data_IF_238499469683
#
_entry.id   IF_238499469683
#
_cell.length_a   1.000
_cell.length_b   1.000
_cell.length_c   1.000
_cell.angle_alpha   90.00
_cell.angle_beta   90.00
_cell.angle_gamma   90.00
#
_symmetry.space_group_name_H-M   'P 1'
#
loop_
_entity.id
_entity.type
_entity.pdbx_description
1 polymer ?
#
# COMPACT_ATOMS: atom_id res chain seq x y z
N UNK A 1 27.02 -10.47 15.39
CA UNK A 1 25.50 -10.91 14.11
C UNK A 1 24.69 -11.92 14.82
N UNK A 2 25.34 -12.71 15.75
CA UNK A 2 24.42 -13.76 16.09
C UNK A 2 23.14 -12.73 17.02
N UNK A 3 23.24 -11.88 17.46
CA UNK A 3 22.10 -11.27 18.31
C UNK A 3 21.41 -10.78 17.64
N UNK A 4 21.72 -10.06 16.07
CA UNK A 4 21.18 -9.40 15.11
C UNK A 4 20.08 -10.47 14.46
N UNK A 5 20.79 -11.77 14.64
CA UNK A 5 19.65 -12.45 13.87
C UNK A 5 19.03 -13.14 14.82
N UNK A 6 19.36 -13.37 16.12
CA UNK A 6 18.51 -13.86 16.94
C UNK A 6 17.17 -12.95 17.22
N UNK A 7 17.41 -11.38 17.47
CA UNK A 7 16.73 -10.24 17.25
C UNK A 7 15.48 -10.40 16.46
N UNK A 8 16.31 -10.40 14.96
CA UNK A 8 15.36 -10.72 13.73
C UNK A 8 13.95 -11.55 14.27
N UNK A 9 14.71 -13.02 14.35
CA UNK A 9 14.03 -14.27 14.69
C UNK A 9 12.65 -13.97 15.75
N UNK A 10 13.02 -13.17 16.64
CA UNK A 10 12.22 -13.05 17.98
C UNK A 10 11.05 -12.01 17.26
N UNK A 11 11.80 -10.84 16.83
CA UNK A 11 10.76 -9.98 16.26
C UNK A 11 9.42 -11.38 14.94
N UNK A 12 10.03 -11.89 13.73
CA UNK A 12 9.16 -12.87 12.99
C UNK A 12 8.48 -13.80 13.95
N UNK A 13 8.86 -14.21 14.93
CA UNK A 13 8.35 -15.23 16.14
C UNK A 13 7.19 -14.26 16.59
N UNK A 14 7.12 -12.84 16.76
CA UNK A 14 6.25 -11.66 17.45
C UNK A 14 4.94 -11.60 16.01
N UNK A 15 5.53 -11.81 15.06
CA UNK A 15 4.64 -11.10 13.98
C UNK A 15 3.48 -12.29 13.39
N UNK A 16 4.00 -13.62 13.68
CA UNK A 16 3.18 -14.76 13.29
C UNK A 16 2.26 -14.94 14.04
N UNK A 17 2.66 -14.35 15.61
CA UNK A 17 1.69 -14.27 16.81
C UNK A 17 0.38 -13.26 16.87
N UNK A 18 0.45 -12.89 15.82
CA UNK A 18 -0.28 -11.71 15.28
C UNK A 18 0.06 -10.19 16.06
N UNK A 19 1.01 -10.25 16.80
CA UNK A 19 1.43 -8.93 17.45
C UNK A 19 1.54 -7.65 16.10
N UNK A 20 1.01 -6.66 16.17
CA UNK A 20 1.57 -5.57 14.80
C UNK A 20 2.89 -5.39 14.71
N UNK A 21 3.26 -5.11 13.66
CA UNK A 21 4.94 -5.55 13.69
C UNK A 21 5.58 -4.27 14.41
N UNK A 22 4.78 -2.99 14.30
CA UNK A 22 5.54 -1.54 14.60
C UNK A 22 5.69 -1.94 16.25
N UNK A 23 4.76 -2.66 17.24
CA UNK A 23 4.95 -2.93 18.51
C UNK A 23 6.17 -3.95 18.70
N UNK A 24 6.22 -5.12 17.67
CA UNK A 24 7.09 -5.84 17.66
C UNK A 24 8.50 -5.17 17.50
N UNK A 25 8.70 -4.43 16.43
CA UNK A 25 10.15 -3.88 16.59
C UNK A 25 10.17 -3.26 17.66
N UNK A 26 9.58 -2.43 18.08
CA UNK A 26 9.38 -1.78 19.01
C UNK A 26 10.26 -1.99 20.70
N UNK A 27 9.80 -3.86 20.91
CA UNK A 27 9.78 -4.61 21.78
C UNK A 27 11.07 -4.72 21.67
N UNK A 28 11.47 -5.77 20.61
CA UNK A 28 12.62 -5.77 20.27
C UNK A 28 14.15 -4.86 20.18
N UNK A 29 13.50 -4.21 19.50
CA UNK A 29 14.59 -3.15 19.58
C UNK A 29 14.84 -2.40 20.61
N UNK A 30 13.63 -2.30 21.53
CA UNK A 30 14.66 -1.89 23.28
C UNK A 30 15.34 -2.86 24.03
N UNK A 31 14.47 -4.23 23.99
CA UNK A 31 15.24 -5.31 24.85
C UNK A 31 16.39 -5.74 24.17
N UNK A 32 16.60 -5.68 22.90
CA UNK A 32 17.99 -5.53 22.22
C UNK A 32 19.26 -4.76 22.69
N UNK A 33 18.74 -3.68 22.56
CA UNK A 33 20.09 -2.45 23.59
C UNK A 33 19.94 -2.45 25.09
N UNK A 34 19.16 -2.94 26.06
CA UNK A 34 19.15 -3.20 26.96
C UNK A 34 20.38 -4.71 27.59
N UNK A 35 19.96 -5.29 26.76
CA UNK A 35 20.74 -6.73 26.36
C UNK A 35 22.01 -6.24 26.20
N UNK A 36 22.60 -5.76 25.02
CA UNK A 36 24.06 -5.49 24.74
C UNK A 36 24.13 -4.23 25.86
N UNK A 37 23.53 -3.65 26.65
CA UNK A 37 24.41 -2.90 27.81
C UNK A 37 24.38 -3.21 29.04
N UNK A 38 24.77 -4.51 28.99
CA UNK A 38 24.47 -6.09 30.49
C UNK A 38 22.89 -5.13 31.37
N UNK A 39 21.99 -5.32 30.68
CA UNK A 39 20.40 -5.10 30.94
C UNK A 39 20.25 -3.79 31.63
N UNK A 40 20.85 -2.67 31.53
CA UNK A 40 21.08 -1.24 31.89
C UNK A 40 19.91 -0.96 30.97
N UNK A 41 18.27 -0.05 31.41
CA UNK A 41 17.67 0.13 30.65
C UNK A 41 17.51 1.65 30.82
N UNK A 42 18.22 2.70 31.12
CA UNK A 42 19.00 4.11 30.86
C UNK A 42 18.65 4.10 29.80
N UNK A 43 20.52 3.73 28.83
CA UNK A 43 20.57 3.76 27.68
C UNK A 43 19.66 3.68 26.94
N UNK A 44 18.33 2.47 26.44
CA UNK A 44 17.40 1.90 25.90
C UNK A 44 16.84 2.89 25.79
N UNK A 45 16.17 3.26 27.05
CA UNK A 45 15.15 4.67 27.60
C UNK A 45 15.42 5.78 26.52
N UNK A 46 16.90 6.78 26.62
CA UNK A 46 17.18 7.73 26.24
C UNK A 46 17.39 7.42 24.23
N UNK A 47 17.80 6.28 23.97
CA UNK A 47 17.58 6.00 22.51
C UNK A 47 15.83 5.58 22.13
N UNK A 48 15.05 5.15 23.13
CA UNK A 48 13.81 5.58 22.62
C UNK A 48 13.10 7.18 22.51
N UNK A 49 13.54 7.79 23.64
CA UNK A 49 13.37 9.42 24.00
C UNK A 49 13.53 9.99 22.68
N UNK A 50 15.36 9.96 22.51
CA UNK A 50 15.55 10.83 21.09
C UNK A 50 15.17 10.28 19.72
N UNK A 51 14.62 9.11 19.81
CA UNK A 51 14.19 8.82 18.51
C UNK A 51 12.48 8.94 18.28
N UNK A 52 11.76 9.16 19.06
CA UNK A 52 10.66 9.22 19.39
C UNK A 52 10.10 10.72 18.73
N UNK A 53 11.37 11.50 19.47
CA UNK A 53 11.68 13.38 19.29
C UNK A 53 11.79 13.26 17.80
N UNK A 54 13.16 12.71 17.42
CA UNK A 54 13.76 12.78 16.32
C UNK A 54 12.65 13.04 15.39
N UNK A 55 11.87 11.38 15.15
CA UNK A 55 11.21 11.19 14.77
C UNK A 55 9.82 11.98 14.12
N UNK A 56 9.14 12.57 16.03
CA UNK A 56 8.15 13.34 15.90
C UNK A 56 8.14 15.13 14.92
N UNK A 57 9.36 15.65 15.08
CA UNK A 57 10.13 16.69 14.57
C UNK A 57 10.45 17.00 13.30
N UNK A 58 9.96 15.53 12.41
CA UNK A 58 10.75 15.01 11.18
C UNK A 58 9.77 15.74 10.42
N UNK A 59 10.06 16.69 9.54
CA UNK A 59 9.01 17.42 8.85
C UNK A 59 8.67 16.39 7.79
N UNK A 60 9.56 15.76 6.67
CA UNK A 60 9.14 14.67 5.90
C UNK A 60 8.20 13.55 6.31
N UNK A 61 8.01 13.32 7.38
CA UNK A 61 7.25 12.17 8.05
C UNK A 61 5.83 13.04 8.05
N UNK A 62 5.73 14.00 8.39
CA UNK A 62 4.42 15.03 8.61
C UNK A 62 3.50 14.91 7.50
N UNK A 63 4.27 14.77 6.22
CA UNK A 63 3.50 14.29 4.57
C UNK A 63 2.61 12.89 5.23
N UNK A 64 2.77 12.16 5.90
CA UNK A 64 2.13 10.60 5.97
C UNK A 64 0.84 10.97 6.43
N UNK A 65 0.83 11.20 7.87
CA UNK A 65 -0.93 11.48 8.47
C UNK A 65 -1.90 12.37 7.19
N UNK A 66 -1.16 13.51 6.66
CA UNK A 66 -1.90 14.35 5.63
C UNK A 66 -2.22 13.44 4.42
N UNK A 67 -1.41 12.74 3.99
CA UNK A 67 -1.93 11.34 2.79
C UNK A 67 -3.16 10.71 3.47
N UNK A 68 -3.12 10.03 4.47
CA UNK A 68 -4.07 9.03 5.24
C UNK A 68 -5.37 10.26 5.69
N UNK A 69 -5.08 11.28 5.87
CA UNK A 69 -6.39 12.30 5.71
C UNK A 69 -7.21 12.50 4.74
N UNK A 70 -6.44 12.96 3.92
CA UNK A 70 -6.54 13.20 2.33
C UNK A 70 -7.30 11.84 1.22
N UNK A 71 -6.53 10.58 1.65
CA UNK A 71 -7.52 9.36 1.52
C UNK A 71 -8.58 9.07 2.00
N UNK A 72 -8.64 9.24 3.02
CA UNK A 72 -10.00 9.60 3.86
C UNK A 72 -11.06 10.45 3.31
N UNK A 73 -10.52 11.53 3.17
CA UNK A 73 -11.25 12.66 2.52
C UNK A 73 -11.98 11.75 1.17
N UNK A 74 -11.01 11.75 0.26
CA UNK A 74 -11.33 11.49 -1.26
C UNK A 74 -11.97 9.98 -0.75
N UNK A 75 -12.13 8.83 0.04
CA UNK A 75 -12.59 7.42 0.11
C UNK A 75 -14.49 8.12 0.51
N UNK A 76 -14.58 9.31 1.39
CA UNK A 76 -16.11 9.39 2.10
C UNK A 76 -16.61 10.54 0.84
N UNK A 77 -15.57 10.95 -0.51
CA UNK A 77 -16.67 11.76 -1.22
C UNK A 77 -16.86 11.31 -2.69
N UNK A 78 -16.95 9.90 -2.44
CA UNK A 78 -17.17 8.74 -3.65
C UNK A 78 -16.50 9.03 -4.69
N UNK A 79 -15.11 9.47 -4.67
CA UNK A 79 -14.47 9.49 -5.97
C UNK A 79 -14.16 7.94 -6.33
N UNK A 80 -13.84 7.41 -5.85
CA UNK A 80 -13.63 6.05 -6.25
C UNK A 80 -14.76 5.58 -7.39
N UNK A 81 -15.78 6.22 -7.32
CA UNK A 81 -17.13 5.66 -7.80
C UNK A 81 -17.29 5.75 -9.02
N UNK A 82 -17.02 7.19 -9.02
CA UNK A 82 -16.89 8.61 -10.28
C UNK A 82 -15.77 7.91 -11.15
N UNK A 83 -14.48 7.70 -10.26
CA UNK A 83 -13.11 6.87 -11.27
C UNK A 83 -13.65 5.66 -11.63
N UNK A 84 -14.93 4.43 -10.81
CA UNK A 84 -14.83 3.64 -11.44
C UNK A 84 -15.77 3.67 -12.92
N UNK A 85 -16.55 4.30 -12.64
CA UNK A 85 -17.98 5.00 -13.55
C UNK A 85 -16.79 5.55 -14.63
N UNK A 86 -15.62 6.27 -14.58
CA UNK A 86 -15.59 6.91 -15.72
C UNK A 86 -14.39 6.12 -16.79
N UNK A 87 -13.67 5.08 -16.12
CA UNK A 87 -13.29 4.22 -16.61
C UNK A 87 -13.96 2.89 -17.15
N UNK A 88 -15.08 2.73 -16.67
CA UNK A 88 -15.88 1.90 -17.32
C UNK A 88 -16.87 2.58 -18.94
N UNK A 89 -16.78 3.89 -18.68
CA UNK A 89 -17.25 4.37 -20.10
C UNK A 89 -16.32 4.48 -21.17
N UNK A 90 -14.99 4.09 -20.23
CA UNK A 90 -13.80 4.49 -21.55
C UNK A 90 -13.70 2.91 -22.06
N UNK A 91 -13.45 2.06 -21.51
CA UNK A 91 -12.97 1.10 -21.59
C UNK A 91 -14.41 -0.30 -21.65
N UNK A 92 -15.67 0.08 -21.09
CA UNK A 92 -16.21 -0.63 -20.90
C UNK A 92 -17.11 -1.89 -22.07
N UNK A 93 -16.62 -1.48 -23.03
CA UNK A 93 -17.15 -1.74 -24.44
C UNK A 93 -15.83 -3.03 -24.69
N UNK A 94 -15.32 -3.18 -24.40
CA UNK A 94 -13.88 -4.24 -24.47
C UNK A 94 -14.42 -5.25 -23.65
N UNK A 95 -14.00 -6.36 -24.99
CA UNK A 95 -14.23 -8.36 -23.72
C UNK A 95 -13.08 -7.73 -22.57
N UNK A 96 -14.06 -8.40 -21.16
CA UNK A 96 -13.45 -7.74 -20.05
C UNK A 96 -13.37 -6.44 -19.38
N UNK A 97 -14.09 -5.34 -20.16
CA UNK A 97 -14.08 -4.15 -19.65
C UNK A 97 -14.41 -3.46 -18.73
N UNK A 98 -15.32 -4.43 -17.78
CA UNK A 98 -15.44 -4.20 -16.25
C UNK A 98 -14.07 -4.39 -15.15
N UNK A 99 -13.68 -5.64 -15.79
CA UNK A 99 -12.92 -5.66 -14.36
C UNK A 99 -11.37 -5.16 -15.04
N UNK A 100 -11.04 -4.49 -16.68
CA UNK A 100 -10.09 -4.00 -16.90
C UNK A 100 -10.47 -2.37 -16.17
N UNK A 101 -11.69 -1.97 -16.23
CA UNK A 101 -11.92 -0.46 -15.61
C UNK A 101 -12.01 -0.46 -14.48
N UNK A 102 -11.48 -1.94 -13.37
CA UNK A 102 -11.70 -2.10 -12.13
C UNK A 102 -9.93 -1.61 -11.63
N UNK A 103 -9.01 -2.09 -12.48
CA UNK A 103 -7.52 -1.82 -12.45
C UNK A 103 -7.55 -0.26 -13.14
N UNK A 104 -7.56 0.21 -13.82
CA UNK A 104 -7.82 1.41 -14.66
C UNK A 104 -8.25 2.15 -13.10
N UNK A 105 -9.66 2.36 -12.62
CA UNK A 105 -9.68 3.30 -11.55
C UNK A 105 -8.72 2.84 -10.38
N UNK A 106 -8.56 1.25 -10.21
CA UNK A 106 -7.51 0.85 -9.04
C UNK A 106 -6.24 1.86 -9.12
N UNK A 107 -5.80 2.23 -10.32
CA UNK A 107 -4.68 3.09 -10.62
C UNK A 107 -4.96 4.32 -10.32
N UNK A 108 -5.93 5.09 -10.88
CA UNK A 108 -6.73 6.61 -10.53
C UNK A 108 -6.72 6.76 -9.19
N UNK A 109 -7.43 5.69 -8.18
CA UNK A 109 -7.58 5.88 -6.74
C UNK A 109 -6.48 5.61 -6.21
N UNK A 110 -5.61 5.10 -6.59
CA UNK A 110 -4.62 4.49 -5.55
C UNK A 110 -3.14 5.71 -5.80
N UNK A 111 -2.97 6.27 -6.93
CA UNK A 111 -2.57 7.49 -6.88
C UNK A 111 -2.70 8.72 -5.97
N UNK A 112 -3.90 8.84 -5.74
CA UNK A 112 -4.66 9.39 -4.62
C UNK A 112 -4.71 9.49 -3.35
N UNK A 113 -4.88 7.97 -3.00
CA UNK A 113 -5.16 7.21 -1.62
C UNK A 113 -3.49 6.60 -1.14
N UNK A 114 -2.40 6.41 -2.03
CA UNK A 114 -1.71 6.09 -1.60
C UNK A 114 -1.34 4.92 -1.10
N UNK A 115 -2.51 3.87 -0.82
CA UNK A 115 -2.76 2.53 0.16
C UNK A 115 -2.79 1.79 -0.34
N UNK A 116 -2.56 0.42 -0.82
CA UNK A 116 -2.80 -0.50 -2.04
C UNK A 116 -4.02 -1.32 -0.65
N UNK A 117 -4.42 -1.57 0.18
CA UNK A 117 -5.34 -2.16 1.33
C UNK A 117 -6.37 -1.27 1.07
N UNK A 118 -6.01 0.21 1.36
CA UNK A 118 -7.16 1.29 1.26
C UNK A 118 -8.01 0.89 -0.03
N UNK A 119 -7.50 0.93 -1.59
CA UNK A 119 -7.67 1.18 -2.56
C UNK A 119 -8.10 -0.57 -3.05
N UNK A 120 -7.58 -1.57 -2.48
CA UNK A 120 -8.42 -2.94 -2.79
C UNK A 120 -9.71 -3.18 -2.18
N UNK A 121 -10.03 -2.53 -0.88
CA UNK A 121 -11.02 -2.32 0.01
C UNK A 121 -12.36 -1.71 -0.18
N UNK A 122 -11.92 -0.37 -0.65
CA UNK A 122 -12.48 0.50 -1.56
C UNK A 122 -13.02 0.14 -2.70
N UNK A 123 -12.48 -0.53 -3.85
CA UNK A 123 -12.88 -1.27 -4.75
C UNK A 123 -13.55 -2.46 -4.98
N UNK A 124 -13.23 -3.01 -3.78
CA UNK A 124 -14.21 -4.46 -3.74
C UNK A 124 -15.42 -4.23 -3.25
N UNK A 125 -15.70 -2.63 -2.50
CA UNK A 125 -17.16 -2.59 -2.10
C UNK A 125 -17.61 -1.63 -3.63
N UNK A 126 -17.06 -1.59 -4.90
CA UNK A 126 -17.56 -0.42 -5.63
C UNK A 126 -17.91 -1.58 -7.26
N UNK A 127 -16.82 -2.41 -7.51
CA UNK A 127 -16.69 -3.28 -8.53
C UNK A 127 -17.38 -4.52 -8.60
N UNK A 128 -16.77 -5.40 -7.19
CA UNK A 128 -17.08 -6.66 -7.20
C UNK A 128 -18.61 -6.70 -7.25
N UNK A 129 -19.69 -6.06 -6.90
CA UNK A 129 -20.92 -6.10 -6.90
C UNK A 129 -21.22 -5.87 -8.66
N UNK A 130 -21.08 -5.29 -8.95
CA UNK A 130 -21.14 -5.04 -10.30
C UNK A 130 -20.47 -5.76 -11.54
N UNK A 131 -19.70 -6.59 -10.77
CA UNK A 131 -18.88 -8.01 -11.87
C UNK A 131 -19.43 -8.74 -11.72
N UNK A 132 -20.11 -8.86 -10.25
CA UNK A 132 -20.75 -10.43 -9.67
C UNK A 132 -22.15 -10.31 -10.72
N UNK A 133 -23.23 -8.95 -10.88
CA UNK A 133 -24.62 -9.12 -11.61
C UNK A 133 -23.97 -9.52 -13.23
N UNK A 134 -23.00 -9.11 -13.46
CA UNK A 134 -23.27 -9.31 -14.95
C UNK A 134 -22.49 -10.36 -15.19
N UNK A 135 -22.37 -11.39 -13.96
CA UNK A 135 -22.00 -13.11 -14.24
C UNK A 135 -20.32 -13.28 -14.17
N UNK A 136 -19.00 -12.36 -14.14
CA UNK A 136 -17.92 -12.19 -13.96
C UNK A 136 -17.64 -13.33 -12.90
N UNK A 137 -16.72 -14.46 -13.08
CA UNK A 137 -15.99 -15.52 -12.35
C UNK A 137 -15.77 -14.66 -11.03
N UNK A 138 -15.80 -15.36 -9.30
CA UNK A 138 -15.25 -14.74 -8.57
C UNK A 138 -13.60 -14.55 -8.45
N UNK A 139 -13.02 -15.90 -9.14
CA UNK A 139 -11.88 -15.44 -8.95
C UNK A 139 -11.43 -14.13 -10.02
N UNK A 140 -11.49 -13.95 -11.09
CA UNK A 140 -11.13 -12.59 -11.85
C UNK A 140 -11.93 -11.48 -11.43
N UNK A 141 -12.68 -11.29 -10.67
CA UNK A 141 -13.56 -10.04 -9.73
C UNK A 141 -12.42 -10.02 -8.89
N UNK A 142 -12.20 -10.78 -7.59
CA UNK A 142 -11.42 -10.66 -6.64
C UNK A 142 -10.01 -10.45 -7.08
N UNK A 143 -9.45 -11.15 -8.29
CA UNK A 143 -8.20 -11.33 -8.79
C UNK A 143 -7.92 -9.77 -9.42
N UNK A 144 -8.68 -9.04 -10.08
CA UNK A 144 -8.76 -8.65 -11.02
C UNK A 144 -8.59 -6.68 -9.47
N UNK A 145 -9.58 -6.98 -8.72
CA UNK A 145 -9.60 -6.12 -7.38
C UNK A 145 -7.90 -6.39 -6.93
N UNK A 146 -7.37 -7.19 -6.58
CA UNK A 146 -6.52 -7.98 -5.28
C UNK A 146 -5.23 -6.77 -6.67
N UNK A 147 -5.07 -7.39 -7.32
CA UNK A 147 -3.93 -6.91 -8.46
C UNK A 147 -3.88 -5.40 -8.85
N UNK A 148 -5.31 -4.25 -8.84
CA UNK A 148 -5.21 -3.53 -9.02
C UNK A 148 -4.96 -2.60 -7.71
N UNK A 149 -5.22 -3.12 -6.81
CA UNK A 149 -4.71 -2.72 -5.61
C UNK A 149 -3.71 -2.67 -5.10
N UNK A 150 -2.92 -3.37 -5.28
CA UNK A 150 -1.12 -3.06 -5.63
C UNK A 150 -0.66 -2.16 -6.28
N UNK A 151 -1.41 -1.25 -7.43
CA UNK A 151 -1.07 -0.35 -8.07
C UNK A 151 -0.95 0.72 -7.07
N UNK A 152 -1.58 1.25 -5.58
CA UNK A 152 -1.47 2.23 -5.12
C UNK A 152 -0.63 2.61 -4.14
N UNK A 153 0.07 1.44 -4.18
CA UNK A 153 2.14 2.06 -3.53
C UNK A 153 3.07 1.92 -4.82
N UNK A 154 2.60 1.73 -5.82
CA UNK A 154 3.37 2.03 -7.02
C UNK A 154 3.26 2.87 -7.70
N UNK A 155 2.14 3.97 -7.61
CA UNK A 155 1.97 5.15 -8.71
C UNK A 155 2.12 6.02 -7.37
N UNK A 156 2.96 6.87 -8.02
CA UNK A 156 2.78 7.92 -7.09
C UNK A 156 1.66 9.16 -6.93
N UNK A 157 1.54 9.67 -5.64
CA UNK A 157 1.89 9.61 -4.35
C UNK A 157 1.48 8.49 -3.69
N UNK A 158 2.82 7.89 -3.13
CA UNK A 158 2.60 6.80 -2.41
C UNK A 158 3.09 6.68 -1.03
N UNK A 159 2.56 6.70 0.23
CA UNK A 159 2.64 6.22 1.38
C UNK A 159 4.07 5.86 1.64
N UNK A 160 4.40 4.84 1.00
CA UNK A 160 5.30 3.67 1.39
C UNK A 160 6.45 4.55 0.77
N UNK A 161 6.48 5.19 -0.35
CA UNK A 161 7.85 5.42 -1.25
C UNK A 161 8.23 6.73 -0.11
N UNK A 162 7.23 7.56 0.45
CA UNK A 162 7.75 9.02 1.79
C UNK A 162 8.40 8.02 2.96
N UNK A 163 7.96 6.83 3.26
CA UNK A 163 9.02 5.94 4.04
C UNK A 163 9.91 5.47 3.76
N UNK A 164 9.75 5.03 2.30
CA UNK A 164 11.22 4.64 2.01
C UNK A 164 12.11 5.91 1.65
N UNK A 165 12.05 6.89 1.35
CA UNK A 165 12.60 8.15 0.79
C UNK A 165 13.42 9.01 2.17
N UNK A 166 12.83 8.91 3.81
CA UNK A 166 13.11 9.03 4.63
C UNK A 166 14.03 8.21 4.90
N UNK A 167 14.01 7.16 4.67
CA UNK A 167 14.90 5.83 5.62
C UNK A 167 16.27 5.68 4.94
N UNK A 168 16.02 5.74 3.51
CA UNK A 168 17.13 5.51 3.04
C UNK A 168 17.95 7.42 2.09
N UNK A 169 17.12 8.61 3.08
CA UNK A 169 17.71 9.90 3.08
C UNK A 169 17.60 10.05 1.35
N UNK A 170 16.96 9.84 0.54
CA UNK A 170 16.93 9.94 -1.02
C UNK A 170 15.77 11.21 -0.82
N UNK A 171 15.56 12.11 -2.27
CA UNK A 171 14.45 12.59 -2.39
C UNK A 171 13.31 12.08 -2.85
N UNK A 172 12.57 12.43 -2.08
CA UNK A 172 11.23 11.83 -2.59
C UNK A 172 10.90 12.47 -3.78
N UNK A 173 10.72 13.19 -4.37
CA UNK A 173 10.05 13.65 -5.91
C UNK A 173 10.93 12.84 -6.44
N UNK A 174 11.88 12.69 -6.55
CA UNK A 174 12.69 11.80 -7.81
C UNK A 174 12.16 10.62 -7.48
N UNK A 175 12.23 9.97 -6.03
CA UNK A 175 11.59 8.26 -5.78
C UNK A 175 9.92 8.37 -6.84
N UNK A 176 9.41 9.40 -6.47
CA UNK A 176 7.72 9.64 -7.11
C UNK A 176 8.15 10.00 -8.79
N UNK A 177 8.82 10.47 -9.30
CA UNK A 177 9.29 10.96 -10.62
C UNK A 177 9.34 9.32 -11.41
N UNK A 178 10.71 8.83 -10.69
CA UNK A 178 10.57 6.87 -10.83
C UNK A 178 9.78 6.16 -10.76
N UNK A 179 8.58 6.44 -9.95
CA UNK A 179 7.51 5.25 -10.10
C UNK A 179 6.35 5.91 -10.85
N UNK A 180 6.37 6.56 -11.86
CA UNK A 180 5.82 6.90 -12.76
C UNK A 180 5.75 6.05 -13.78
N UNK A 181 6.04 5.64 -14.32
CA UNK A 181 6.47 4.63 -15.80
C UNK A 181 6.85 3.45 -15.17
N UNK A 182 7.09 2.86 -14.08
CA UNK A 182 6.55 1.51 -13.63
C UNK A 182 5.29 1.05 -13.71
N UNK A 183 4.85 2.17 -12.57
CA UNK A 183 3.14 2.43 -12.43
C UNK A 183 2.25 2.21 -13.83
N UNK A 184 2.47 2.95 -14.49
CA UNK A 184 1.92 2.62 -15.76
C UNK A 184 1.95 1.39 -16.76
N UNK A 185 3.15 1.15 -16.64
CA UNK A 185 3.50 -0.30 -17.16
C UNK A 185 2.90 -1.28 -17.22
N UNK A 186 2.67 -1.33 -15.36
CA UNK A 186 2.01 -2.26 -14.34
C UNK A 186 0.42 -2.49 -15.00
N UNK A 187 -0.02 -1.09 -14.95
CA UNK A 187 -1.53 -1.04 -15.10
C UNK A 187 -1.61 -1.33 -16.32
N UNK A 188 -0.75 -1.14 -17.09
CA UNK A 188 -1.32 -1.71 -19.02
C UNK A 188 -0.91 -3.28 -18.61
N UNK A 189 0.25 -3.55 -18.21
CA UNK A 189 0.25 -5.15 -18.38
C UNK A 189 -0.70 -6.14 -17.49
N UNK A 190 -1.19 -5.72 -16.43
CA UNK A 190 -2.96 -5.97 -15.69
C UNK A 190 -3.83 -6.04 -16.40
N UNK A 191 -3.77 -4.52 -17.22
CA UNK A 191 -5.13 -4.90 -18.20
C UNK A 191 -4.83 -5.43 -19.44
N UNK A 192 -3.72 -5.87 -19.54
CA UNK A 192 -3.97 -6.94 -21.24
C UNK A 192 -3.84 -8.41 -20.53
N UNK A 193 -3.59 -8.19 -19.28
CA UNK A 193 -3.58 -9.70 -18.57
C UNK A 193 -5.13 -10.33 -17.99
N UNK A 194 -6.18 -9.07 -17.46
CA UNK A 194 -7.51 -8.68 -17.51
C UNK A 194 -7.87 -9.86 -18.42
N UNK A 195 -7.61 -8.64 -19.59
CA UNK A 195 -8.25 -9.07 -21.20
C UNK A 195 -8.15 -10.92 -21.50
N UNK A 196 -6.45 -11.06 -21.42
CA UNK A 196 -6.93 -12.49 -22.17
C UNK A 196 -7.31 -13.47 -20.81
N UNK A 197 -7.42 -12.87 -19.60
CA UNK A 197 -7.83 -14.49 -19.03
C UNK A 197 -9.51 -14.38 -19.16
N UNK A 198 -10.05 -12.92 -19.19
CA UNK A 198 -11.62 -12.67 -19.54
C UNK A 198 -12.04 -13.53 -20.54
N UNK A 199 -11.33 -13.93 -21.43
CA UNK A 199 -11.29 -14.51 -23.13
C UNK A 199 -11.72 -16.41 -22.67
N UNK A 200 -11.08 -16.57 -21.44
CA UNK A 200 -11.20 -18.02 -21.41
C UNK A 200 -11.81 -18.04 -20.26
N UNK A 201 -12.06 -17.12 -19.37
CA UNK A 201 -13.51 -17.25 -18.11
C UNK A 201 -14.81 -16.68 -18.20
N UNK A 202 -15.37 -16.38 -19.39
CA UNK A 202 -16.39 -15.46 -19.32
C UNK A 202 -16.98 -16.29 -20.67
#
# INVERSE_FOLDING_TARGET
>A
MTEALVGLAVMMALALLRIPIAISMGVVGFLGVAYLRDWNFAPAMAMVETKVYETGRNYTLSVVPLFILMGNFVTRAGMSQQLFRAAYTCIGHLRGGLAMATVCACAGFGAICGSSIATAATMAKVAYPAMSEIGYSDRLSTGAIAGGGTLGILIPPSTIMVIYGFLTETNIGKLFAAGILPGILATFLLCLAVQWLSLIHI
#
